data_IF_687710125628
#
_entry.id   IF_687710125628
#
_cell.length_a   1.000
_cell.length_b   1.000
_cell.length_c   1.000
_cell.angle_alpha   90.00
_cell.angle_beta   90.00
_cell.angle_gamma   90.00
#
_symmetry.space_group_name_H-M   'P 1'
#
loop_
_entity.id
_entity.type
_entity.pdbx_description
1 polymer ?
#
# COMPACT_ATOMS: atom_id res chain seq x y z
N UNK A 1 -13.30 -13.18 13.31
CA UNK A 1 -12.15 -13.39 12.88
C UNK A 1 -11.86 -15.16 12.69
N UNK A 2 -12.37 -15.94 11.45
CA UNK A 2 -11.55 -17.10 11.79
C UNK A 2 -10.34 -16.77 10.69
N UNK A 3 -9.46 -18.18 10.67
CA UNK A 3 -8.58 -18.59 10.26
C UNK A 3 -9.02 -18.68 8.44
N UNK A 4 -10.16 -18.86 8.14
CA UNK A 4 -10.46 -19.30 6.78
C UNK A 4 -11.34 -17.79 6.35
N UNK A 5 -11.65 -16.67 6.84
CA UNK A 5 -11.91 -15.70 6.38
C UNK A 5 -10.31 -14.80 6.14
N UNK A 6 -9.64 -14.99 7.17
CA UNK A 6 -8.45 -14.22 6.73
C UNK A 6 -7.50 -15.43 5.31
N UNK A 7 -7.67 -16.17 5.18
CA UNK A 7 -7.23 -16.65 4.10
C UNK A 7 -8.02 -16.52 3.09
N UNK A 8 -9.30 -16.52 2.93
CA UNK A 8 -10.19 -15.61 1.96
C UNK A 8 -9.72 -14.06 1.25
N UNK A 9 -9.70 -13.10 2.82
CA UNK A 9 -9.07 -11.71 2.36
C UNK A 9 -7.69 -12.07 1.81
N UNK A 10 -6.55 -12.87 2.10
CA UNK A 10 -5.37 -12.75 1.98
C UNK A 10 -5.65 -12.99 -0.11
N UNK A 11 -6.19 -13.94 -0.19
CA UNK A 11 -6.51 -14.43 -1.74
C UNK A 11 -6.76 -13.49 -2.25
N UNK A 12 -7.71 -12.76 -1.79
CA UNK A 12 -8.41 -11.83 -2.81
C UNK A 12 -7.93 -10.78 -3.03
N UNK A 13 -6.40 -10.20 -1.83
CA UNK A 13 -5.34 -9.15 -2.38
C UNK A 13 -4.62 -9.63 -2.79
N UNK A 14 -4.21 -10.78 -3.20
CA UNK A 14 -3.28 -11.78 -4.13
C UNK A 14 -3.64 -11.94 -5.26
N UNK A 15 -5.05 -11.84 -5.81
CA UNK A 15 -5.61 -11.64 -7.00
C UNK A 15 -6.01 -11.04 -7.53
N UNK A 16 -6.01 -9.26 -7.16
CA UNK A 16 -5.93 -7.86 -7.42
C UNK A 16 -4.26 -7.37 -7.72
N UNK A 17 -3.57 -8.08 -6.78
CA UNK A 17 -1.99 -7.85 -7.67
C UNK A 17 -1.93 -8.27 -8.47
N UNK A 18 -1.99 -9.82 -9.16
CA UNK A 18 -1.67 -10.39 -9.98
C UNK A 18 -2.37 -9.82 -11.43
N UNK A 19 -3.43 -9.27 -11.17
CA UNK A 19 -3.70 -8.84 -12.34
C UNK A 19 -3.73 -7.55 -12.24
N UNK A 20 -3.31 -6.76 -10.97
CA UNK A 20 -2.77 -5.75 -11.76
C UNK A 20 -1.64 -5.35 -12.62
N UNK A 21 -0.73 -6.10 -11.92
CA UNK A 21 0.72 -6.26 -12.30
C UNK A 21 0.45 -7.49 -13.71
N UNK A 22 -0.03 -7.81 -14.63
CA UNK A 22 -0.32 -8.88 -15.12
C UNK A 22 0.50 -8.42 -16.30
N UNK A 23 1.45 -8.93 -16.82
CA UNK A 23 2.60 -8.78 -18.07
C UNK A 23 3.74 -7.85 -17.69
N UNK A 24 4.33 -7.59 -16.13
CA UNK A 24 5.26 -6.43 -15.75
C UNK A 24 5.82 -7.50 -15.27
N UNK A 25 7.29 -7.41 -14.66
CA UNK A 25 8.19 -8.02 -14.53
C UNK A 25 8.39 -8.01 -12.65
N UNK A 26 7.27 -7.61 -12.18
CA UNK A 26 6.65 -7.55 -10.53
C UNK A 26 5.58 -8.07 -10.35
N UNK A 27 4.79 -8.88 -9.42
CA UNK A 27 4.05 -9.75 -8.99
C UNK A 27 3.15 -9.11 -8.18
N UNK A 28 3.48 -8.65 -7.17
CA UNK A 28 3.08 -7.78 -5.71
C UNK A 28 3.40 -6.83 -5.62
N UNK A 29 3.00 -6.35 -4.80
CA UNK A 29 3.19 -4.59 -4.05
C UNK A 29 4.83 -4.52 -3.73
N UNK A 30 5.37 -5.69 -2.81
CA UNK A 30 6.47 -5.94 -2.47
C UNK A 30 7.64 -5.64 -3.51
N UNK A 31 7.53 -6.59 -4.48
CA UNK A 31 8.59 -6.14 -5.84
C UNK A 31 7.89 -5.39 -6.81
N UNK A 32 7.41 -3.87 -6.38
CA UNK A 32 7.26 -3.16 -6.87
C UNK A 32 8.65 -1.93 -7.30
N UNK A 33 8.79 -1.68 -8.25
CA UNK A 33 9.99 -0.99 -7.93
C UNK A 33 9.93 0.52 -7.73
N UNK A 34 11.50 1.14 -7.40
CA UNK A 34 10.85 2.82 -7.38
C UNK A 34 10.43 3.81 -8.39
N UNK A 35 10.74 3.35 -9.31
CA UNK A 35 9.77 3.94 -10.61
C UNK A 35 8.41 3.86 -10.70
N UNK A 36 7.71 2.67 -10.53
CA UNK A 36 6.75 2.77 -10.16
C UNK A 36 5.46 3.08 -9.51
N UNK A 37 6.29 3.32 -8.60
CA UNK A 37 5.29 3.73 -7.07
C UNK A 37 4.78 5.15 -7.34
N UNK A 38 4.67 6.03 -7.98
CA UNK A 38 4.01 7.14 -8.17
C UNK A 38 2.49 6.55 -8.91
N UNK A 39 2.48 5.19 -9.96
CA UNK A 39 1.95 4.49 -10.80
C UNK A 39 0.82 3.80 -10.11
N UNK A 40 1.34 3.08 -9.12
CA UNK A 40 0.50 1.80 -8.64
C UNK A 40 0.34 2.71 -7.04
N UNK A 41 0.79 3.21 -6.50
CA UNK A 41 0.58 3.94 -4.77
C UNK A 41 0.35 5.09 -5.02
N UNK A 42 -0.52 5.59 -5.62
CA UNK A 42 -0.89 7.04 -6.19
C UNK A 42 -2.15 7.09 -4.76
N UNK A 43 -1.66 8.85 -4.07
CA UNK A 43 -2.17 9.52 -3.63
C UNK A 43 -3.20 10.49 -3.97
N UNK A 44 -4.36 10.69 -3.40
CA UNK A 44 -4.76 12.04 -3.48
C UNK A 44 -4.51 13.31 -2.76
N UNK A 45 -4.40 14.44 -3.13
CA UNK A 45 -3.88 15.74 -2.91
C UNK A 45 -3.60 15.16 -1.26
N UNK A 46 -4.74 14.95 -0.50
CA UNK A 46 -5.26 15.29 1.24
C UNK A 46 -4.36 14.53 1.74
N UNK A 47 -4.14 13.27 0.81
CA UNK A 47 -3.62 11.68 1.57
C UNK A 47 -1.86 11.96 1.42
N UNK A 48 -1.58 13.12 0.12
CA UNK A 48 -0.14 13.52 0.35
C UNK A 48 0.26 14.29 1.08
N UNK A 49 -0.51 15.55 1.65
CA UNK A 49 -0.02 16.20 2.90
C UNK A 49 0.23 15.28 3.78
N UNK A 50 -1.12 14.61 4.49
CA UNK A 50 -0.99 13.48 5.29
C UNK A 50 0.14 12.85 5.91
N UNK A 51 0.39 12.08 4.17
CA UNK A 51 1.58 11.36 4.37
C UNK A 51 3.21 11.78 4.19
N UNK A 52 2.82 12.91 4.08
CA UNK A 52 4.50 13.84 4.14
C UNK A 52 4.44 14.18 5.74
N UNK A 53 3.42 14.90 6.39
CA UNK A 53 3.24 14.97 8.02
C UNK A 53 4.15 13.90 8.37
N UNK A 54 3.37 12.52 8.44
CA UNK A 54 4.17 11.23 8.73
C UNK A 54 5.24 10.97 8.38
N UNK A 55 5.64 10.72 7.48
CA UNK A 55 6.70 10.10 7.34
C UNK A 55 7.94 11.26 7.49
N UNK A 56 7.66 12.53 7.75
CA UNK A 56 8.35 13.64 8.23
C UNK A 56 8.64 13.54 9.97
N UNK A 57 7.61 13.17 10.23
CA UNK A 57 7.57 12.91 11.96
C UNK A 57 8.55 11.88 12.30
N UNK A 58 8.26 10.78 11.64
CA UNK A 58 8.99 9.91 12.00
C UNK A 58 10.31 9.89 11.00
N UNK A 59 10.91 10.61 10.61
CA UNK A 59 12.18 10.95 9.95
C UNK A 59 12.52 9.87 9.06
N UNK A 60 11.31 9.66 8.01
CA UNK A 60 11.73 8.54 7.07
C UNK A 60 12.53 8.65 6.03
N UNK A 61 13.32 7.91 5.74
CA UNK A 61 14.36 7.99 4.63
C UNK A 61 13.15 7.59 3.01
N UNK A 62 13.79 8.06 2.11
CA UNK A 62 12.92 7.95 0.40
C UNK A 62 12.61 6.30 0.49
N UNK A 63 13.39 5.36 0.76
CA UNK A 63 13.30 4.11 1.37
C UNK A 63 12.22 3.78 1.75
N UNK A 64 12.31 3.99 2.93
CA UNK A 64 10.95 3.95 4.15
C UNK A 64 9.85 4.74 3.45
N UNK A 65 9.87 5.78 3.23
CA UNK A 65 8.35 6.34 2.38
C UNK A 65 8.33 4.97 1.71
N UNK A 66 9.06 4.62 0.66
CA UNK A 66 8.10 3.42 -0.40
C UNK A 66 7.64 2.49 0.24
N UNK A 67 8.56 2.02 0.79
CA UNK A 67 8.31 0.51 2.28
C UNK A 67 6.72 1.08 2.62
N UNK A 68 6.27 1.82 3.28
CA UNK A 68 5.26 2.40 3.71
C UNK A 68 4.32 2.69 2.44
N UNK A 69 4.03 3.00 1.44
CA UNK A 69 3.36 3.27 0.16
C UNK A 69 2.86 1.74 -0.28
N UNK A 70 4.22 0.80 -0.21
CA UNK A 70 3.89 -0.43 -0.39
C UNK A 70 2.92 -1.51 0.39
N UNK A 71 3.24 -0.87 1.64
CA UNK A 71 2.13 -1.53 2.65
C UNK A 71 0.82 -1.05 2.81
N UNK A 72 0.88 0.76 2.55
CA UNK A 72 -0.83 0.85 2.56
C UNK A 72 -1.48 0.44 1.26
N UNK A 73 -1.14 0.61 0.43
CA UNK A 73 -1.15 -0.57 -1.26
C UNK A 73 -1.67 -2.14 -0.55
N UNK A 74 -0.64 -2.80 0.26
CA UNK A 74 -1.39 -4.08 0.20
C UNK A 74 -2.81 -4.01 1.58
N UNK A 75 -2.90 -3.15 2.48
CA UNK A 75 -4.19 -2.67 3.25
C UNK A 75 -5.50 -2.45 2.33
N UNK A 76 -4.89 -1.58 1.19
CA UNK A 76 -6.04 -1.45 0.42
C UNK A 76 -6.41 -2.63 -0.34
N UNK A 77 -5.46 -3.26 -1.07
CA UNK A 77 -6.02 -4.91 -1.32
C UNK A 77 -6.82 -5.53 -0.62
N UNK A 78 -6.06 -5.48 1.18
CA UNK A 78 -6.94 -6.94 1.63
C UNK A 78 -8.37 -5.88 1.99
N UNK A 79 -8.61 -5.02 1.97
CA UNK A 79 -10.06 -4.34 2.45
C UNK A 79 -10.37 -4.14 0.35
N UNK A 80 -9.97 -4.62 -0.56
CA UNK A 80 -10.85 -4.98 -1.91
C UNK A 80 -10.76 -3.34 -2.56
N UNK A 81 -10.01 -2.50 -2.09
CA UNK A 81 -10.39 -1.23 -1.94
C UNK A 81 -9.23 -0.86 -3.50
N UNK A 82 -9.47 0.02 -4.14
CA UNK A 82 -9.28 0.52 -5.29
C UNK A 82 -8.40 1.67 -5.02
N UNK A 83 -8.48 3.03 -4.01
CA UNK A 83 -7.90 3.55 -3.45
C UNK A 83 -7.38 3.70 -2.27
N UNK A 84 -5.85 4.10 -2.10
CA UNK A 84 -5.34 4.02 -0.56
C UNK A 84 -6.20 5.19 0.12
N UNK A 85 -6.51 5.08 1.35
CA UNK A 85 -7.63 6.03 2.58
C UNK A 85 -6.79 6.35 3.05
N UNK A 86 -6.85 7.71 4.29
CA UNK A 86 -6.08 8.21 5.36
C UNK A 86 -6.20 7.67 6.31
N UNK A 87 -7.06 6.25 6.72
CA UNK A 87 -7.09 5.54 7.76
C UNK A 87 -5.66 4.63 7.84
N UNK A 88 -5.53 4.34 6.71
CA UNK A 88 -4.11 3.14 6.63
C UNK A 88 -2.70 4.05 6.78
N UNK A 89 -2.44 5.44 6.65
CA UNK A 89 -1.44 6.34 7.10
C UNK A 89 -1.50 6.65 8.48
N UNK A 90 -2.59 7.05 9.19
CA UNK A 90 -2.59 7.18 10.64
C UNK A 90 -2.40 5.96 11.32
N UNK A 91 -2.31 4.85 10.89
CA UNK A 91 -2.37 3.71 11.60
C UNK A 91 -0.91 3.47 12.24
N UNK A 92 0.09 4.05 11.27
CA UNK A 92 1.49 4.09 10.69
C UNK A 92 2.01 5.03 11.55
N UNK A 93 1.43 5.82 12.14
CA UNK A 93 1.71 7.15 13.24
C UNK A 93 1.61 6.81 14.40
N UNK A 94 1.19 6.14 14.84
CA UNK A 94 0.56 5.27 16.31
C UNK A 94 1.72 4.12 16.90
N UNK A 95 2.25 3.92 15.98
CA UNK A 95 3.35 2.74 16.19
C UNK A 95 4.76 3.51 16.58
#
# INVERSE_FOLDING_TARGET
TSSKEIKERVYSAVTIQRERYKGLAFRDNGGLPPGEIGKFCYLSDNLKEQFTKVVTSLSLSSRGCHSVLKVARTIADLDSSMEMRITILVKFSEI
#
